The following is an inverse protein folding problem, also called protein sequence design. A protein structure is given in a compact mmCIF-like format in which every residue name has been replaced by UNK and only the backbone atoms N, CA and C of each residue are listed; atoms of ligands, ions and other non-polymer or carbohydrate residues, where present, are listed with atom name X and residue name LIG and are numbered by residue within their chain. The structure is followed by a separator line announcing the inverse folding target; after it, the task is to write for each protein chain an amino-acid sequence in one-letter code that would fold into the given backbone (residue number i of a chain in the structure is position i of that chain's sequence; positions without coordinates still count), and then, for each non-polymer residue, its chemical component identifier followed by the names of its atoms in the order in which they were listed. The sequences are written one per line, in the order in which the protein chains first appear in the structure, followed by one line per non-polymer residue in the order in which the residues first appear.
data_IF_539306414883
#
_entry.id   IF_539306414883
#
_cell.length_a   1.000
_cell.length_b   1.000
_cell.length_c   1.000
_cell.angle_alpha   90.00
_cell.angle_beta   90.00
_cell.angle_gamma   90.00
#
_symmetry.space_group_name_H-M   'P 1'
#
loop_
_entity.id
_entity.type
_entity.pdbx_description
1 polymer ?
#
# COMPACT_ATOMS: atom_id res chain seq x y z
N UNK A 1 15.81 1.34 11.80
CA UNK A 1 14.96 1.87 12.74
C UNK A 1 14.13 3.29 11.70
N UNK A 2 13.11 3.42 11.46
CA UNK A 2 12.03 2.03 11.97
C UNK A 2 11.32 1.77 10.21
N UNK A 3 10.56 0.49 10.37
CA UNK A 3 9.52 0.54 9.52
C UNK A 3 8.54 1.36 9.92
N UNK A 4 7.30 2.16 9.45
CA UNK A 4 6.18 2.86 9.73
C UNK A 4 5.26 2.07 11.06
N UNK A 5 6.27 2.43 12.06
CA UNK A 5 5.83 1.25 13.47
C UNK A 5 5.31 2.63 14.41
N UNK A 6 5.19 3.67 13.77
CA UNK A 6 4.25 4.59 14.85
C UNK A 6 2.98 4.48 14.52
N UNK A 7 2.18 3.45 15.35
CA UNK A 7 0.58 3.65 15.95
C UNK A 7 0.21 5.09 15.39
N UNK A 8 0.53 5.79 15.56
CA UNK A 8 0.19 7.76 15.71
C UNK A 8 -0.36 7.85 13.99
N UNK A 9 0.45 7.27 13.14
CA UNK A 9 0.75 7.15 12.03
C UNK A 9 0.24 6.51 10.71
N UNK A 10 -0.02 5.77 11.03
CA UNK A 10 -0.93 4.64 10.53
C UNK A 10 -1.85 4.13 10.98
N UNK A 11 -3.48 4.16 10.42
CA UNK A 11 -4.89 4.16 10.74
C UNK A 11 -5.19 2.26 10.20
N UNK A 12 -5.45 1.75 10.42
CA UNK A 12 -5.88 0.26 10.12
C UNK A 12 -7.36 0.41 10.28
N UNK A 13 -8.04 -0.63 9.00
CA UNK A 13 -9.26 -0.17 8.94
C UNK A 13 -9.96 -1.94 8.67
N UNK A 14 -11.11 -1.99 8.80
CA UNK A 14 -11.87 -3.24 8.29
C UNK A 14 -12.47 -2.72 7.05
N UNK A 15 -11.60 -3.63 6.41
CA UNK A 15 -12.69 -3.59 4.78
C UNK A 15 -14.03 -4.24 4.82
N UNK A 16 -15.18 -3.31 3.99
CA UNK A 16 -16.47 -4.24 3.64
C UNK A 16 -16.51 -5.23 2.51
N UNK A 17 -16.77 -6.42 2.91
CA UNK A 17 -16.79 -7.57 2.25
C UNK A 17 -17.85 -7.46 1.10
N UNK A 18 -18.88 -6.99 1.28
CA UNK A 18 -20.19 -6.97 0.72
C UNK A 18 -20.51 -5.95 -0.12
N UNK A 19 -19.34 -5.14 -0.36
CA UNK A 19 -19.42 -3.78 -1.51
C UNK A 19 -18.46 -4.65 -2.71
N UNK A 20 -18.71 -4.97 -3.56
CA UNK A 20 -17.67 -5.80 -4.67
C UNK A 20 -17.67 -4.96 -5.81
N UNK A 21 -18.01 -3.35 -5.83
CA UNK A 21 -18.18 -2.32 -7.12
C UNK A 21 -17.05 -1.67 -6.83
N UNK A 22 -16.76 -1.41 -4.88
CA UNK A 22 -15.65 -0.36 -4.68
C UNK A 22 -14.90 -0.39 -3.48
N UNK A 23 -13.67 -0.05 -4.07
CA UNK A 23 -12.55 -0.41 -3.03
C UNK A 23 -13.23 0.56 -1.78
N UNK A 24 -12.43 -0.44 -0.63
CA UNK A 24 -13.06 -0.31 0.40
C UNK A 24 -11.46 -0.27 1.82
N UNK A 25 -11.27 0.65 2.27
CA UNK A 25 -10.17 0.93 2.86
C UNK A 25 -9.76 0.16 3.93
N UNK A 26 -8.56 -0.37 3.84
CA UNK A 26 -8.13 -1.21 4.68
C UNK A 26 -6.67 -0.85 5.70
N UNK A 27 -5.81 0.39 4.77
CA UNK A 27 -4.68 1.08 6.10
C UNK A 27 -4.87 1.98 5.28
N UNK A 28 -4.53 3.41 6.16
CA UNK A 28 -3.92 4.52 5.82
C UNK A 28 -2.98 5.10 6.61
N UNK A 29 -2.50 5.95 5.81
CA UNK A 29 -0.88 7.11 6.26
C UNK A 29 -1.17 8.29 6.00
N UNK A 30 -1.46 8.74 7.61
CA UNK A 30 -1.41 10.32 7.64
C UNK A 30 -0.42 10.84 8.18
N UNK A 31 0.71 11.29 8.06
CA UNK A 31 1.72 11.86 8.56
C UNK A 31 1.26 12.89 9.49
N UNK A 32 2.29 12.77 10.90
CA UNK A 32 2.27 13.64 11.69
C UNK A 32 2.38 15.18 11.08
N UNK A 33 1.58 16.12 11.89
CA UNK A 33 1.81 17.50 12.05
C UNK A 33 3.86 17.81 11.75
N UNK A 34 3.62 18.33 10.38
CA UNK A 34 5.28 18.62 10.58
C UNK A 34 6.33 17.45 9.84
N UNK A 35 5.62 16.56 9.29
CA UNK A 35 6.13 15.47 8.83
C UNK A 35 6.20 15.17 7.51
N UNK A 36 6.68 14.58 7.08
CA UNK A 36 6.67 14.06 5.34
C UNK A 36 6.98 12.07 5.01
N UNK A 37 6.56 11.71 4.55
CA UNK A 37 6.84 10.67 3.99
C UNK A 37 6.84 10.40 2.31
N UNK A 38 8.29 9.65 2.05
CA UNK A 38 8.48 9.61 0.31
C UNK A 38 8.55 8.11 0.03
N UNK A 39 7.55 7.67 -0.46
CA UNK A 39 7.34 5.99 -0.69
C UNK A 39 7.89 6.29 -2.35
N UNK A 40 9.23 5.49 -2.44
CA UNK A 40 9.82 5.29 -3.55
C UNK A 40 9.68 3.81 -4.76
N UNK A 41 9.19 4.30 -5.56
CA UNK A 41 9.62 2.98 -7.52
C UNK A 41 10.88 2.80 -6.76
N UNK A 42 11.18 1.72 -6.44
CA UNK A 42 12.35 0.76 -6.99
C UNK A 42 12.77 0.30 -8.04
N UNK A 43 13.61 -0.25 -8.66
CA UNK A 43 14.04 -1.56 -9.75
C UNK A 43 14.34 -2.50 -9.60
N UNK A 44 13.93 -4.11 -9.47
CA UNK A 44 14.61 -5.18 -8.78
C UNK A 44 14.21 -6.10 -10.15
N UNK A 45 15.69 -6.74 -10.78
CA UNK A 45 15.29 -7.88 -11.81
C UNK A 45 14.43 -7.23 -13.18
N UNK A 46 14.63 -5.75 -13.06
CA UNK A 46 13.91 -5.39 -14.40
C UNK A 46 12.52 -4.57 -14.39
N UNK A 47 11.67 -5.00 -12.97
CA UNK A 47 10.47 -4.98 -12.60
C UNK A 47 10.82 -3.23 -11.36
N UNK A 48 9.78 -2.43 -11.56
CA UNK A 48 10.20 -1.05 -11.44
C UNK A 48 8.39 -0.92 -10.28
N UNK A 49 8.46 -0.65 -8.98
CA UNK A 49 7.64 -0.61 -8.24
C UNK A 49 7.83 0.19 -6.61
N UNK A 50 6.80 0.06 -6.19
CA UNK A 50 7.13 0.07 -4.33
C UNK A 50 6.55 -1.00 -3.85
N UNK A 51 8.29 -1.47 -3.53
CA UNK A 51 8.23 -2.86 -2.34
C UNK A 51 7.08 -2.55 -1.38
N UNK A 52 6.52 -4.03 -1.41
CA UNK A 52 5.20 -4.16 -0.36
C UNK A 52 5.25 -5.19 -0.51
N UNK A 53 4.99 -5.97 1.47
CA UNK A 53 4.72 -7.34 1.60
C UNK A 53 3.40 -7.27 2.44
N UNK A 54 2.99 -8.18 2.27
CA UNK A 54 1.68 -8.68 3.09
C UNK A 54 1.51 -10.22 2.83
N UNK A 55 0.61 -10.36 4.23
CA UNK A 55 -0.43 -11.55 4.79
C UNK A 55 -1.71 -11.14 5.05
N UNK A 56 -2.88 -11.38 4.22
CA UNK A 56 -3.92 -10.84 4.54
C UNK A 56 -4.87 -11.96 4.63
N UNK A 57 -5.12 -12.07 6.08
CA UNK A 57 -6.20 -13.23 6.00
C UNK A 57 -7.52 -12.50 7.12
N UNK A 58 -8.00 -13.58 6.69
CA UNK A 58 -9.60 -13.09 7.71
C UNK A 58 -9.72 -13.60 9.44
N UNK A 59 -10.69 -13.26 9.61
CA UNK A 59 -10.52 -13.46 11.28
C UNK A 59 -10.64 -15.57 11.23
N UNK A 60 -11.18 -16.15 10.58
CA UNK A 60 -10.81 -17.43 10.77
C UNK A 60 -9.35 -17.74 10.27
N UNK A 61 -8.43 -17.31 10.43
CA UNK A 61 -6.86 -17.24 10.08
C UNK A 61 -6.37 -17.59 8.35
N UNK A 62 -7.84 -18.11 7.74
CA UNK A 62 -7.59 -17.95 6.49
C UNK A 62 -7.05 -17.04 5.37
N UNK A 63 -6.51 -17.06 4.36
CA UNK A 63 -6.03 -16.28 3.81
C UNK A 63 -7.05 -15.34 2.63
N UNK A 64 -6.95 -14.24 2.70
CA UNK A 64 -7.97 -13.50 1.67
C UNK A 64 -8.32 -14.06 0.26
N UNK A 65 -9.43 -14.62 -0.07
CA UNK A 65 -9.48 -14.80 -1.62
C UNK A 65 -8.48 -14.27 -2.44
N UNK A 66 -7.73 -15.06 -3.36
CA UNK A 66 -6.75 -14.60 -4.26
C UNK A 66 -7.03 -13.43 -5.60
N UNK A 67 -8.26 -13.39 -6.01
CA UNK A 67 -9.01 -12.65 -6.20
C UNK A 67 -9.26 -11.01 -5.89
N UNK A 68 -8.83 -10.79 -4.88
CA UNK A 68 -8.45 -9.70 -4.01
C UNK A 68 -8.22 -8.34 -4.68
N UNK A 69 -8.85 -7.40 -5.05
CA UNK A 69 -8.04 -6.46 -5.93
C UNK A 69 -7.45 -5.19 -4.78
N UNK A 70 -5.92 -5.06 -4.70
CA UNK A 70 -5.56 -4.22 -3.70
C UNK A 70 -5.33 -2.67 -4.43
N UNK A 71 -5.68 -2.11 -4.43
CA UNK A 71 -5.58 -0.28 -4.95
C UNK A 71 -5.56 0.75 -4.27
N UNK A 72 -4.19 1.72 -4.41
CA UNK A 72 -3.25 3.02 -3.65
C UNK A 72 -3.33 4.11 -4.21
N UNK A 73 -4.45 4.88 -3.16
CA UNK A 73 -4.75 5.81 -3.37
C UNK A 73 -4.64 7.15 -2.20
N UNK A 74 -4.58 8.31 -2.92
CA UNK A 74 -3.61 9.25 -2.59
C UNK A 74 -5.00 10.55 -2.17
N UNK A 75 -4.97 11.25 -1.69
CA UNK A 75 -5.91 12.66 -1.43
C UNK A 75 -4.79 13.42 -0.66
N UNK A 76 -5.05 14.89 -1.65
CA UNK A 76 -4.71 15.93 -1.11
C UNK A 76 -5.28 16.66 -0.17
N UNK A 77 -4.60 17.81 0.72
CA UNK A 77 -5.40 18.12 1.46
C UNK A 77 -5.90 19.65 0.53
N UNK A 78 -5.56 19.81 -0.74
CA UNK A 78 -6.76 20.58 -1.20
C UNK A 78 -7.74 20.18 -1.80
N UNK A 79 -7.35 18.79 -2.08
CA UNK A 79 -8.79 17.99 -3.06
C UNK A 79 -9.41 17.12 -2.16
N UNK A 80 -11.00 17.21 -2.74
CA UNK A 80 -12.09 16.06 -2.21
C UNK A 80 -12.12 14.87 -2.08
N UNK A 81 -11.12 14.59 -3.82
CA UNK A 81 -11.16 13.62 -4.09
C UNK A 81 -9.66 12.61 -4.07
N UNK A 82 -9.90 11.40 -4.31
CA UNK A 82 -8.84 9.87 -3.44
C UNK A 82 -8.66 9.73 -5.76
N UNK A 83 -7.08 9.96 -5.57
CA UNK A 83 -6.44 9.36 -7.08
C UNK A 83 -6.09 8.44 -6.60
N UNK A 84 -5.78 7.43 -7.67
CA UNK A 84 -5.20 6.05 -7.81
C UNK A 84 -4.07 6.70 -7.94
N UNK A 85 -2.82 6.22 -7.48
CA UNK A 85 -1.79 6.09 -7.44
C UNK A 85 -0.88 4.87 -7.57
N UNK A 86 -1.31 3.96 -7.90
CA UNK A 86 -0.52 2.72 -8.29
C UNK A 86 -1.34 2.12 -9.32
N UNK A 87 -0.40 1.43 -10.08
CA UNK A 87 -1.14 -0.08 -10.85
C UNK A 87 -2.00 -0.83 -9.94
N UNK A 88 -3.40 -0.97 -10.14
CA UNK A 88 -4.09 -1.90 -9.06
C UNK A 88 -3.64 -3.36 -9.28
N UNK A 89 -3.12 -4.15 -8.32
CA UNK A 89 -2.65 -5.43 -7.48
C UNK A 89 -4.14 -5.96 -8.18
N UNK A 90 -4.94 -7.04 -9.23
CA UNK A 90 -6.02 -7.80 -9.51
C UNK A 90 -6.17 -8.62 -8.78
N UNK A 91 -4.58 -9.66 -8.67
CA UNK A 91 -4.64 -10.23 -7.54
C UNK A 91 -3.75 -10.74 -6.73
N UNK A 92 -3.59 -11.42 -5.53
CA UNK A 92 -3.16 -11.71 -4.32
C UNK A 92 -2.50 -12.63 -4.48
N UNK A 93 -2.76 -13.71 -5.26
CA UNK A 93 -1.96 -15.34 -5.43
C UNK A 93 -0.51 -15.21 -5.10
N UNK A 94 0.69 -14.17 -5.29
CA UNK A 94 1.83 -14.57 -5.07
C UNK A 94 1.75 -14.39 -3.33
N UNK A 95 1.43 -12.88 -2.88
CA UNK A 95 1.45 -12.91 -1.44
C UNK A 95 0.95 -13.94 -0.40
N UNK A 96 -0.59 -14.71 -1.04
CA UNK A 96 -1.15 -15.95 -0.31
C UNK A 96 0.18 -17.17 -0.33
N UNK A 97 0.90 -17.09 -1.53
CA UNK A 97 1.54 -18.30 -1.64
C UNK A 97 2.89 -18.46 -0.56
N UNK A 98 3.52 -16.86 -0.06
CA UNK A 98 4.75 -16.66 0.64
C UNK A 98 4.34 -16.26 1.56
N UNK A 99 5.15 -16.57 3.12
CA UNK A 99 5.38 -15.43 3.89
C UNK A 99 5.93 -14.53 3.67
N UNK A 100 5.47 -12.80 4.33
CA UNK A 100 6.41 -12.00 4.35
C UNK A 100 7.63 -12.09 4.24
N UNK A 101 8.34 -12.68 5.04
CA UNK A 101 9.81 -13.41 4.93
C UNK A 101 10.07 -13.54 3.14
N UNK A 102 9.74 -14.40 3.09
CA UNK A 102 9.91 -15.41 1.76
C UNK A 102 9.71 -14.49 0.77
N UNK A 103 8.79 -13.22 0.68
CA UNK A 103 8.36 -12.15 -0.29
C UNK A 103 9.55 -10.90 -0.14
N UNK A 104 9.98 -11.17 0.82
CA UNK A 104 11.37 -10.26 0.65
C UNK A 104 12.55 -10.48 0.11
N UNK A 105 12.78 -11.74 0.28
CA UNK A 105 13.91 -12.75 -0.51
C UNK A 105 14.03 -12.15 -1.52
N UNK A 106 15.43 -12.01 -1.94
CA UNK A 106 16.23 -11.27 -3.20
C UNK A 106 15.65 -12.48 -4.29
N UNK A 107 14.97 -13.53 -4.35
CA UNK A 107 15.09 -13.99 -5.60
C UNK A 107 13.57 -13.94 -5.79
N UNK A 108 12.57 -13.51 -5.00
CA UNK A 108 10.75 -13.30 -5.42
C UNK A 108 10.56 -11.59 -5.01
N UNK A 109 11.64 -11.38 -4.36
CA UNK A 109 11.08 -9.38 -3.85
C UNK A 109 10.75 -8.85 -5.52
N UNK A 110 11.15 -8.75 -6.34
CA UNK A 110 10.56 -8.13 -7.90
C UNK A 110 8.66 -8.46 -7.57
N UNK A 111 8.61 -9.45 -7.37
CA UNK A 111 7.09 -10.08 -7.66
C UNK A 111 6.54 -8.97 -6.36
N UNK A 112 6.83 -8.35 -5.77
CA UNK A 112 6.26 -7.53 -4.45
C UNK A 112 6.10 -6.25 -4.80
N UNK A 113 6.45 -5.94 -6.52
CA UNK A 113 7.29 -4.37 -6.24
C UNK A 113 5.27 -3.91 -6.76
N UNK A 114 4.68 -2.88 -6.59
CA UNK A 114 3.64 -2.40 -6.82
C UNK A 114 3.74 -1.20 -7.34
N UNK A 115 3.90 -1.39 -8.86
CA UNK A 115 4.06 -0.17 -10.05
C UNK A 115 3.37 1.58 -9.73
N UNK A 116 4.12 3.00 -8.81
CA UNK A 116 3.22 3.98 -8.71
C UNK A 116 3.25 4.44 -9.93
N UNK A 117 2.17 5.50 -10.01
CA UNK A 117 1.68 5.86 -11.47
C UNK A 117 1.94 7.43 -10.55
N UNK A 118 1.93 8.57 -12.21
CA UNK A 118 1.21 9.63 -12.13
C UNK A 118 -0.64 9.67 -11.78
N UNK A 119 -0.96 10.00 -10.94
CA UNK A 119 -2.40 10.36 -11.22
C UNK A 119 -3.07 10.77 -12.54
N UNK A 120 -4.19 9.75 -12.58
CA UNK A 120 -5.04 10.21 -13.85
C UNK A 120 -5.44 11.49 -14.45
N UNK A 121 -5.50 12.39 -13.36
CA UNK A 121 -5.55 13.73 -12.94
C UNK A 121 -4.39 14.69 -14.03
N UNK A 122 -3.27 13.70 -13.58
CA UNK A 122 -1.83 14.51 -14.05
C UNK A 122 -1.61 14.85 -15.67
N UNK A 123 -0.96 15.58 -15.76
CA UNK A 123 -0.22 15.99 -16.74
C UNK A 123 1.00 15.59 -18.05
N UNK A 124 1.33 14.39 -16.34
CA UNK A 124 2.61 13.42 -16.34
C UNK A 124 1.84 12.10 -16.63
N UNK A 125 2.43 11.26 -17.33
CA UNK A 125 2.16 9.69 -17.98
C UNK A 125 2.94 8.50 -17.70
N UNK A 126 2.47 8.03 -17.02
CA UNK A 126 4.00 6.51 -16.83
C UNK A 126 4.04 6.39 -15.70
N UNK A 127 5.13 5.61 -14.65
CA UNK A 127 5.91 5.61 -13.57
C UNK A 127 6.02 6.43 -12.99
N UNK A 128 6.13 6.91 -11.65
CA UNK A 128 6.30 8.33 -11.23
C UNK A 128 7.71 7.48 -10.39
N UNK A 129 8.57 8.65 -10.12
CA UNK A 129 10.19 7.80 -9.07
C UNK A 129 9.72 8.02 -7.52
N UNK A 130 9.06 8.53 -7.25
CA UNK A 130 8.29 8.35 -5.83
C UNK A 130 7.38 9.40 -5.62
N UNK A 131 6.28 8.86 -4.21
CA UNK A 131 5.21 9.72 -4.37
C UNK A 131 5.14 10.27 -2.80
N UNK A 132 5.67 11.73 -2.69
CA UNK A 132 5.48 12.36 -1.46
C UNK A 132 4.23 12.60 -0.83
N UNK A 133 3.77 12.34 0.76
CA UNK A 133 3.04 11.99 1.45
C UNK A 133 3.16 12.98 2.59
N UNK A 134 1.98 14.15 2.74
CA UNK A 134 2.90 15.34 3.94
C UNK A 134 1.82 15.23 4.66
N UNK A 135 2.24 16.20 5.77
CA UNK A 135 1.15 15.63 6.90
C UNK A 135 0.01 16.63 6.79
N UNK A 136 -0.51 16.42 5.40
CA UNK A 136 -1.68 17.32 4.80
C UNK A 136 -2.71 16.37 4.05
N UNK A 137 -1.84 15.34 4.09
CA UNK A 137 -2.62 14.61 2.76
C UNK A 137 -2.83 13.08 3.20
N UNK A 138 -3.26 11.83 2.95
CA UNK A 138 -3.36 10.81 3.28
C UNK A 138 -3.09 9.59 1.68
N UNK A 139 -2.42 8.66 2.04
CA UNK A 139 -2.27 7.85 1.76
C UNK A 139 -2.92 6.44 1.71
N UNK A 140 -3.75 5.98 1.09
CA UNK A 140 -4.87 5.27 1.44
C UNK A 140 -4.58 3.38 0.72
N UNK A 141 -4.69 2.29 1.22
CA UNK A 141 -4.68 1.27 0.37
C UNK A 141 -5.67 0.66 0.73
N UNK A 142 -6.90 0.65 -0.45
CA UNK A 142 -7.83 -0.43 -0.27
C UNK A 142 -8.20 -1.27 -1.13
N UNK A 143 -9.27 -2.12 -0.64
CA UNK A 143 -9.55 -3.59 -1.23
C UNK A 143 -10.53 -3.66 -1.82
N UNK A 144 -10.81 -4.10 -2.73
CA UNK A 144 -12.22 -5.14 -3.28
C UNK A 144 -11.33 -6.83 -2.84
N UNK A 145 -12.84 -6.95 -1.78
CA UNK A 145 -12.73 -8.82 -1.50
C UNK A 145 -13.65 -9.13 -0.79
N UNK A 146 -14.19 -10.71 -0.98
CA UNK A 146 -15.38 -11.03 -0.34
C UNK A 146 -15.22 -11.91 0.97
N UNK A 147 -13.74 -11.88 1.60
CA UNK A 147 -13.75 -11.63 3.17
C UNK A 147 -13.08 -10.22 3.57
N UNK A 148 -13.47 -9.84 4.94
CA UNK A 148 -13.06 -8.75 5.65
C UNK A 148 -11.45 -9.19 6.32
N UNK A 149 -10.76 -8.06 5.81
CA UNK A 149 -9.20 -8.18 6.53
C UNK A 149 -9.49 -8.24 8.33
N UNK A 150 -8.32 -9.14 8.65
CA UNK A 150 -8.35 -9.34 10.10
C UNK A 150 -7.20 -8.76 10.45
N UNK A 151 -6.41 -7.63 11.14
CA UNK A 151 -5.39 -7.23 11.70
C UNK A 151 -4.96 -8.14 12.51
N UNK A 152 -5.82 -8.62 13.26
CA UNK A 152 -4.80 -9.81 14.82
C UNK A 152 -4.41 -10.90 13.89
N UNK A 153 -4.54 -11.11 12.86
CA UNK A 153 -3.97 -11.73 11.96
C UNK A 153 -3.39 -11.57 10.84
N UNK A 154 -3.22 -10.68 10.26
CA UNK A 154 -2.51 -9.97 9.16
C UNK A 154 -1.52 -9.40 9.08
N UNK A 155 -0.49 -9.17 7.93
CA UNK A 155 0.40 -7.85 8.38
C UNK A 155 0.41 -7.53 6.68
N UNK A 156 0.95 -5.79 7.05
CA UNK A 156 1.84 -5.37 5.78
C UNK A 156 2.05 -4.46 5.83
N UNK A 157 3.33 -4.54 4.86
CA UNK A 157 4.80 -3.56 5.03
C UNK A 157 4.78 -3.18 4.08
N UNK A 158 5.87 -1.87 4.18
CA UNK A 158 6.65 -1.20 2.87
C UNK A 158 7.99 -1.59 3.26
N UNK A 159 8.65 -2.00 2.29
CA UNK A 159 10.29 -1.98 2.46
C UNK A 159 10.54 -0.73 3.00
N UNK A 160 11.59 -0.82 3.98
CA UNK A 160 12.57 0.11 4.83
C UNK A 160 13.40 0.99 4.05
N UNK A 161 13.85 0.40 3.04
CA UNK A 161 14.84 1.06 2.15
C UNK A 161 14.12 1.64 0.93
N UNK A 162 12.46 1.71 0.83
CA UNK A 162 11.97 1.88 -0.08
C UNK A 162 10.84 3.43 0.62
N UNK A 163 10.83 4.15 1.94
CA UNK A 163 10.42 4.86 2.51
C UNK A 163 11.53 5.68 3.57
N UNK A 164 11.17 6.88 2.90
CA UNK A 164 11.92 7.76 3.81
C UNK A 164 10.94 8.62 4.43
N UNK A 165 11.30 8.37 5.55
CA UNK A 165 10.88 9.80 6.59
C UNK A 165 11.56 11.37 6.79
N UNK A 166 11.02 12.18 6.77
CA UNK A 166 11.31 13.73 7.18
C UNK A 166 10.80 14.20 7.75
N UNK A 167 11.37 15.03 9.04
CA UNK A 167 10.41 16.04 9.86
C UNK A 167 10.86 17.72 9.24
N UNK A 168 10.11 18.75 9.40
CA UNK A 168 10.22 19.98 9.27
C UNK A 168 10.50 20.30 10.77
N UNK A 169 12.26 20.51 11.08
CA UNK A 169 12.54 21.33 12.30
C UNK A 169 12.52 22.45 12.20
#
# INVERSE_FOLDING_TARGET
MGAVSDEDVITTYQNAPSVALKPTPMLEISPERGQFYRFHNVTWNGHTGLPVYMDLNAADGSDLPTTTLVVFEFQSSNGDDYHRVAVPLKRINFFNKYGVEEQSDQDRRHNALIPLKYPEASAQSGLRDHLDVRDVDSFTVSIISSKAVDWDQSEFLFEDDAVDQYSRE
#
